data_IF_835299293143
#
_entry.id   IF_835299293143
#
_cell.length_a   1.000
_cell.length_b   1.000
_cell.length_c   1.000
_cell.angle_alpha   90.00
_cell.angle_beta   90.00
_cell.angle_gamma   90.00
#
_symmetry.space_group_name_H-M   'P 1'
#
loop_
_entity.id
_entity.type
_entity.pdbx_description
1 polymer ?
#
# COMPACT_ATOMS: atom_id res chain seq x y z
N UNK A 1 -7.57 7.10 -1.67
CA UNK A 1 -8.61 6.75 -0.68
C UNK A 1 -8.11 5.28 -0.29
N UNK A 2 -8.75 4.82 0.82
CA UNK A 2 -8.03 3.30 1.13
C UNK A 2 -8.75 2.62 0.07
N UNK A 3 -8.48 1.00 0.15
CA UNK A 3 -8.39 0.17 -0.42
C UNK A 3 -10.09 -0.14 0.00
N UNK A 4 -11.23 -0.64 -0.43
CA UNK A 4 -13.05 -1.11 -0.29
C UNK A 4 -12.54 -1.52 0.87
N UNK A 5 -11.87 -2.53 1.01
CA UNK A 5 -12.03 -3.37 2.15
C UNK A 5 -11.68 -3.18 3.27
N UNK A 6 -10.66 -1.95 3.64
CA UNK A 6 -10.56 -1.65 5.36
C UNK A 6 -11.32 0.12 5.00
N UNK A 7 -12.24 0.70 3.85
CA UNK A 7 -12.75 1.70 4.32
C UNK A 7 -14.19 1.43 4.75
N UNK A 8 -14.45 -0.54 4.23
CA UNK A 8 -15.59 -0.95 4.73
C UNK A 8 -15.51 -1.33 6.30
N UNK A 9 -14.45 -2.13 6.55
CA UNK A 9 -14.21 -2.47 7.73
C UNK A 9 -14.17 -1.28 8.90
N UNK A 10 -13.68 -0.50 8.65
CA UNK A 10 -13.39 0.59 9.23
C UNK A 10 -14.71 1.77 9.68
N UNK A 11 -15.89 2.07 8.92
CA UNK A 11 -17.09 2.28 8.68
C UNK A 11 -17.77 1.94 9.89
N UNK A 12 -17.48 0.30 9.87
CA UNK A 12 -18.74 -0.56 10.35
C UNK A 12 -18.16 -0.27 12.07
N UNK A 13 -16.67 -0.18 12.31
CA UNK A 13 -16.03 -0.40 13.50
C UNK A 13 -16.81 1.08 14.33
N UNK A 14 -16.40 2.01 13.64
CA UNK A 14 -16.83 3.47 13.50
C UNK A 14 -18.36 4.04 14.11
N UNK A 15 -19.51 2.75 13.79
CA UNK A 15 -20.45 3.04 13.42
C UNK A 15 -21.34 3.06 14.31
N UNK A 16 -20.96 2.06 15.65
CA UNK A 16 -21.70 2.93 17.09
C UNK A 16 -21.29 3.93 17.64
N UNK A 17 -20.02 4.26 17.58
CA UNK A 17 -19.57 5.76 18.31
C UNK A 17 -20.25 6.89 17.29
N UNK A 18 -20.55 6.66 16.19
CA UNK A 18 -20.89 7.89 15.68
C UNK A 18 -22.87 8.13 15.96
N UNK A 19 -23.30 6.71 15.93
CA UNK A 19 -24.74 6.58 16.56
C UNK A 19 -24.38 6.76 18.32
N UNK A 20 -23.50 7.10 19.27
CA UNK A 20 -23.32 7.22 20.36
C UNK A 20 -23.22 9.02 20.42
N UNK A 21 -22.70 9.32 19.47
CA UNK A 21 -22.52 10.66 19.49
C UNK A 21 -23.59 11.70 18.59
N UNK A 22 -24.23 10.65 18.30
CA UNK A 22 -25.67 11.26 17.56
C UNK A 22 -27.04 11.76 18.58
N UNK A 23 -26.49 10.39 20.12
CA UNK A 23 -27.70 10.80 20.86
C UNK A 23 -27.99 12.50 21.68
N UNK A 24 -28.66 12.79 22.08
CA UNK A 24 -28.89 13.75 22.99
C UNK A 24 -28.62 13.90 24.03
N UNK A 25 -27.66 12.73 24.53
CA UNK A 25 -27.74 12.23 25.92
C UNK A 25 -26.28 13.19 26.29
N UNK A 26 -25.50 13.97 25.39
CA UNK A 26 -24.98 14.72 25.70
C UNK A 26 -24.67 16.44 25.28
N UNK A 27 -24.27 17.63 26.29
CA UNK A 27 -23.97 18.38 25.92
C UNK A 27 -23.70 18.94 24.52
N UNK A 28 -24.55 20.24 23.69
CA UNK A 28 -24.23 20.64 22.64
C UNK A 28 -22.44 20.30 21.91
N UNK A 29 -21.65 21.19 23.03
CA UNK A 29 -20.53 21.84 22.95
C UNK A 29 -19.54 20.69 23.18
N UNK A 30 -19.81 19.43 23.97
CA UNK A 30 -19.15 18.27 23.85
C UNK A 30 -19.56 17.04 23.18
N UNK A 31 -20.42 17.57 22.33
CA UNK A 31 -20.42 16.71 21.98
C UNK A 31 -19.77 16.50 20.30
N UNK A 32 -20.24 18.50 20.20
CA UNK A 32 -19.15 18.94 18.89
C UNK A 32 -17.60 18.63 18.71
N UNK A 33 -16.95 18.72 20.13
CA UNK A 33 -15.68 18.62 20.54
C UNK A 33 -15.39 16.68 20.44
N UNK A 34 -16.21 16.36 20.58
CA UNK A 34 -16.21 14.50 20.52
C UNK A 34 -16.30 14.33 19.28
N UNK A 35 -16.78 14.73 18.31
CA UNK A 35 -17.66 14.47 16.72
C UNK A 35 -16.27 14.84 16.19
N UNK A 36 -15.57 15.94 16.38
CA UNK A 36 -14.03 16.29 16.04
C UNK A 36 -13.27 15.30 16.53
N UNK A 37 -13.03 15.16 17.58
CA UNK A 37 -11.67 14.11 17.96
C UNK A 37 -12.23 12.77 17.42
N UNK A 38 -13.20 12.31 17.03
CA UNK A 38 -13.45 11.39 16.71
C UNK A 38 -12.88 11.45 14.92
N UNK A 39 -13.38 12.29 14.29
CA UNK A 39 -12.85 12.51 12.34
C UNK A 39 -11.32 12.56 12.52
N UNK A 40 -11.05 13.59 13.71
CA UNK A 40 -9.61 14.03 13.28
C UNK A 40 -8.61 11.83 13.82
N UNK A 41 -9.05 11.34 14.91
CA UNK A 41 -8.52 10.26 14.87
C UNK A 41 -8.82 9.46 13.55
N UNK A 42 -10.41 8.98 13.15
CA UNK A 42 -10.56 8.15 11.70
C UNK A 42 -9.63 8.31 10.54
N UNK A 43 -9.01 10.14 10.66
CA UNK A 43 -8.59 10.70 9.43
C UNK A 43 -6.72 10.14 9.45
N UNK A 44 -6.55 10.41 11.31
CA UNK A 44 -5.05 10.11 11.15
C UNK A 44 -5.18 8.13 10.45
N UNK A 45 -5.49 7.45 11.13
CA UNK A 45 -5.77 5.86 11.13
C UNK A 45 -5.93 5.52 9.70
N UNK A 46 -6.66 6.13 8.87
CA UNK A 46 -6.94 6.31 7.55
C UNK A 46 -5.13 6.73 6.78
N UNK A 47 -4.74 7.33 7.55
CA UNK A 47 -3.03 7.84 6.86
C UNK A 47 -2.29 6.75 7.46
N UNK A 48 -2.27 6.21 8.87
CA UNK A 48 -1.38 5.18 9.20
C UNK A 48 -1.87 3.98 8.30
N UNK A 49 -2.73 3.77 7.99
CA UNK A 49 -2.70 2.51 7.53
C UNK A 49 -2.58 1.65 6.25
N UNK A 50 -2.54 3.42 5.40
CA UNK A 50 -2.08 3.63 3.80
C UNK A 50 -0.39 3.77 4.22
N UNK A 51 0.13 4.42 4.60
CA UNK A 51 1.81 4.24 5.01
C UNK A 51 1.86 2.84 5.14
N UNK A 52 1.21 1.98 5.78
CA UNK A 52 1.85 0.77 6.10
C UNK A 52 1.40 -0.32 5.14
N UNK A 53 0.80 -0.36 4.47
CA UNK A 53 0.34 -0.78 3.03
C UNK A 53 1.15 -0.45 1.74
N UNK A 54 2.08 1.17 2.10
CA UNK A 54 3.08 0.94 1.02
C UNK A 54 4.33 0.39 1.42
N UNK A 55 4.59 0.48 2.70
CA UNK A 55 5.37 0.08 3.27
C UNK A 55 5.62 -1.34 3.06
N UNK A 56 4.40 -2.36 2.95
CA UNK A 56 4.43 -3.66 2.32
C UNK A 56 4.66 -3.49 1.68
N UNK A 57 4.10 -3.35 0.74
CA UNK A 57 4.01 -3.07 -1.14
C UNK A 57 5.30 -2.56 -1.32
N UNK A 58 6.59 -1.87 -0.82
CA UNK A 58 7.52 -1.48 -1.04
C UNK A 58 8.82 -2.68 -0.39
N UNK A 59 8.60 -3.00 0.76
CA UNK A 59 9.06 -4.35 1.51
C UNK A 59 9.52 -5.70 0.42
N UNK A 60 7.61 -5.82 0.11
CA UNK A 60 7.45 -7.08 -0.81
C UNK A 60 8.57 -6.59 -2.43
N UNK A 61 8.51 -5.84 -2.94
CA UNK A 61 8.72 -5.68 -3.85
C UNK A 61 10.63 -5.17 -3.88
N UNK A 62 10.82 -4.99 -2.91
CA UNK A 62 12.47 -5.23 -2.62
C UNK A 62 12.41 -6.74 -2.49
N UNK A 63 12.16 -7.36 -1.72
CA UNK A 63 12.40 -8.54 -2.19
C UNK A 63 12.18 -9.55 -2.79
N UNK A 64 11.22 -9.47 -4.23
CA UNK A 64 10.90 -9.39 -5.58
C UNK A 64 11.95 -9.24 -6.04
N UNK A 65 12.46 -8.48 -6.32
CA UNK A 65 13.98 -7.61 -6.80
C UNK A 65 14.98 -8.19 -6.20
N UNK A 66 15.66 -9.10 -5.20
CA UNK A 66 16.53 -9.29 -4.51
C UNK A 66 16.79 -11.08 -5.38
N UNK A 67 15.49 -11.77 -5.33
CA UNK A 67 15.02 -12.65 -5.90
C UNK A 67 15.71 -12.84 -6.92
N UNK A 68 15.17 -11.99 -7.93
CA UNK A 68 15.41 -12.09 -9.18
C UNK A 68 16.93 -12.10 -9.79
N UNK A 69 17.56 -10.79 -8.63
CA UNK A 69 18.88 -10.52 -8.71
C UNK A 69 19.88 -11.65 -8.37
N UNK A 70 19.55 -12.73 -7.28
CA UNK A 70 19.94 -13.48 -7.03
C UNK A 70 20.11 -14.76 -7.88
N UNK A 71 18.42 -14.97 -8.45
CA UNK A 71 18.63 -16.10 -9.51
C UNK A 71 19.18 -15.32 -10.56
N UNK A 72 19.24 -14.63 -11.73
CA UNK A 72 19.72 -14.30 -12.31
C UNK A 72 20.95 -14.55 -11.82
N UNK A 73 22.02 -14.07 -10.99
CA UNK A 73 23.33 -14.88 -11.11
C UNK A 73 23.67 -15.72 -11.12
N UNK A 74 22.91 -16.87 -10.24
CA UNK A 74 22.62 -18.02 -10.30
C UNK A 74 22.60 -19.00 -11.69
N UNK A 75 21.81 -18.16 -12.89
CA UNK A 75 21.76 -18.33 -14.09
C UNK A 75 23.21 -18.17 -14.83
N UNK A 76 23.76 -17.05 -14.65
CA UNK A 76 24.89 -16.88 -15.52
C UNK A 76 26.52 -17.43 -15.06
N UNK A 77 25.86 -17.94 -13.45
CA UNK A 77 27.19 -18.95 -13.05
C UNK A 77 27.10 -20.19 -13.35
N UNK A 78 25.76 -20.75 -14.28
CA UNK A 78 25.84 -22.20 -14.63
C UNK A 78 26.70 -22.00 -16.22
N UNK A 79 27.29 -22.51 -15.93
CA UNK A 79 28.41 -22.88 -17.40
C UNK A 79 27.99 -24.44 -17.83
N UNK A 80 26.80 -23.91 -18.68
CA UNK A 80 26.25 -25.48 -19.55
C UNK A 80 25.85 -24.91 -21.09
N UNK A 81 27.08 -25.25 -21.66
CA UNK A 81 26.48 -24.76 -23.31
C UNK A 81 25.43 -25.11 -24.14
N UNK A 82 24.93 -26.57 -23.71
CA UNK A 82 23.55 -26.74 -24.33
C UNK A 82 22.44 -26.31 -23.86
N UNK A 83 22.42 -25.24 -22.86
CA UNK A 83 21.56 -24.59 -22.07
C UNK A 83 21.17 -23.25 -22.46
N UNK A 84 22.37 -22.94 -22.98
CA UNK A 84 22.93 -21.68 -23.04
C UNK A 84 21.80 -20.73 -23.62
N UNK A 85 21.11 -20.74 -24.34
CA UNK A 85 20.19 -20.09 -25.18
C UNK A 85 19.11 -20.04 -24.24
N UNK A 86 18.84 -21.12 -23.33
CA UNK A 86 17.27 -21.22 -22.65
C UNK A 86 17.61 -20.08 -21.09
N UNK A 87 18.82 -20.22 -21.12
CA UNK A 87 19.18 -19.60 -19.67
C UNK A 87 19.48 -18.20 -20.24
N UNK A 88 19.86 -17.49 -20.76
CA UNK A 88 19.68 -16.06 -21.85
C UNK A 88 18.29 -15.64 -21.79
N UNK A 89 17.34 -16.61 -22.43
CA UNK A 89 16.41 -16.81 -22.56
C UNK A 89 15.72 -16.18 -21.16
N UNK A 90 15.53 -17.16 -20.33
CA UNK A 90 15.57 -16.77 -18.62
C UNK A 90 15.40 -15.70 -18.05
N UNK A 91 16.76 -15.18 -18.46
CA UNK A 91 17.49 -13.86 -17.83
C UNK A 91 16.41 -12.82 -17.95
N UNK A 92 16.28 -13.00 -19.74
CA UNK A 92 15.96 -11.34 -20.26
C UNK A 92 14.20 -11.42 -19.89
N UNK A 93 13.33 -12.61 -19.38
CA UNK A 93 12.56 -13.46 -18.96
C UNK A 93 12.14 -12.58 -17.61
N UNK A 94 13.34 -12.60 -16.39
CA UNK A 94 13.54 -11.89 -15.51
C UNK A 94 13.56 -10.12 -15.61
N UNK A 95 14.43 -9.78 -16.24
CA UNK A 95 14.69 -8.45 -16.84
C UNK A 95 13.47 -7.58 -17.03
N UNK A 96 13.02 -8.34 -17.80
CA UNK A 96 11.52 -7.96 -18.74
C UNK A 96 10.30 -7.90 -17.36
N UNK A 97 10.37 -8.62 -16.65
CA UNK A 97 9.70 -8.64 -15.18
C UNK A 97 10.17 -7.59 -14.33
N UNK A 98 11.32 -7.66 -13.96
CA UNK A 98 11.84 -6.57 -13.34
C UNK A 98 11.31 -5.23 -13.55
N UNK A 99 11.49 -4.84 -14.43
CA UNK A 99 10.84 -3.43 -15.39
C UNK A 99 9.63 -3.30 -15.27
N UNK A 100 8.64 -4.00 -15.71
CA UNK A 100 7.62 -4.23 -15.78
C UNK A 100 6.38 -3.84 -13.94
N UNK A 101 7.45 -4.72 -13.05
CA UNK A 101 7.05 -3.99 -11.47
C UNK A 101 7.88 -3.08 -11.47
N UNK A 102 8.37 -2.49 -11.89
CA UNK A 102 9.25 -0.92 -11.59
C UNK A 102 8.00 -0.19 -11.94
N UNK A 103 7.78 -0.04 -13.34
CA UNK A 103 6.45 0.84 -13.94
C UNK A 103 5.28 0.85 -13.37
N UNK A 104 5.09 -0.59 -12.98
CA UNK A 104 3.66 -0.65 -12.24
C UNK A 104 3.29 0.10 -10.51
N UNK A 105 4.53 -0.19 -10.12
CA UNK A 105 5.25 0.76 -9.03
C UNK A 105 5.09 2.25 -8.88
N UNK A 106 6.12 2.67 -10.07
CA UNK A 106 5.81 3.94 -9.99
C UNK A 106 4.33 4.95 -10.17
N UNK A 107 3.47 3.64 -11.28
CA UNK A 107 2.31 3.97 -11.84
C UNK A 107 1.43 4.46 -10.65
N UNK A 108 1.44 3.17 -9.67
CA UNK A 108 0.87 2.87 -8.10
C UNK A 108 0.98 4.36 -7.69
N UNK A 109 2.40 4.76 -7.36
CA UNK A 109 2.74 6.16 -6.74
C UNK A 109 2.10 7.73 -7.06
N UNK A 110 2.19 7.33 -8.56
CA UNK A 110 1.38 8.43 -9.13
C UNK A 110 0.33 8.73 -9.06
N UNK A 111 -0.85 8.00 -8.80
CA UNK A 111 -1.57 7.79 -9.45
C UNK A 111 -2.57 7.96 -7.74
N UNK A 112 -2.14 6.94 -6.91
CA UNK A 112 -2.69 6.80 -5.54
C UNK A 112 -1.89 7.54 -4.25
N UNK A 113 -0.57 7.83 -4.49
CA UNK A 113 0.05 8.78 -2.95
C UNK A 113 -0.23 9.84 -3.63
N UNK A 114 0.12 10.40 -4.32
CA UNK A 114 0.06 12.29 -4.49
C UNK A 114 -1.09 12.98 -4.41
N UNK A 115 -2.44 11.97 -4.83
CA UNK A 115 -3.96 12.38 -4.67
C UNK A 115 -4.28 12.56 -3.03
N UNK A 116 -3.45 11.49 -2.49
CA UNK A 116 -4.08 10.67 -0.99
C UNK A 116 -3.11 12.28 -0.09
N UNK A 117 -2.14 12.05 0.09
CA UNK A 117 -1.37 13.05 0.92
C UNK A 117 -2.05 14.32 0.88
N UNK A 118 -2.02 14.78 -0.46
CA UNK A 118 -2.06 16.54 -0.97
C UNK A 118 -3.58 16.82 -0.14
N UNK A 119 -4.54 15.84 0.24
CA UNK A 119 -5.51 15.99 1.10
C UNK A 119 -5.16 15.63 2.44
N UNK A 120 -3.98 15.43 3.08
CA UNK A 120 -4.17 14.94 4.34
C UNK A 120 -4.13 16.94 5.34
N UNK A 121 -4.89 16.74 6.08
CA UNK A 121 -4.91 17.89 6.98
C UNK A 121 -4.19 18.61 7.59
N UNK A 122 -3.42 19.45 7.64
CA UNK A 122 -2.09 20.11 7.90
C UNK A 122 -2.31 19.81 9.68
#
# INVERSE_FOLDING_TARGET
>A
RLPQSYDKILNQSIAPIQTMLSHAILHKDRRASMVSRCSKTITQYKFDLMAMTIAIAQDTARGYAQLAIHTKNKLCQLDNNSLRTSIEQLIQAIEIRGENMKKRAQELFQYKMISFFEQAPA
#
